data_IF_494535682746
#
_entry.id   IF_494535682746
#
_cell.length_a   1.000
_cell.length_b   1.000
_cell.length_c   1.000
_cell.angle_alpha   90.00
_cell.angle_beta   90.00
_cell.angle_gamma   90.00
#
_symmetry.space_group_name_H-M   'P 1'
#
loop_
_entity.id
_entity.type
_entity.pdbx_description
1 polymer ?
#
# COMPACT_ATOMS: atom_id res chain seq x y z
N UNK A 1 -11.63 -0.32 -22.08
CA UNK A 1 -12.76 0.95 -21.31
C UNK A 1 -12.05 1.81 -20.71
N UNK A 2 -11.05 1.55 -20.36
CA UNK A 2 -9.83 2.42 -19.16
C UNK A 2 -8.75 3.36 -19.75
N UNK A 3 -8.02 2.96 -21.10
CA UNK A 3 -7.59 3.82 -22.18
C UNK A 3 -8.05 4.93 -22.14
N UNK A 4 -6.88 5.68 -22.12
CA UNK A 4 -7.54 7.58 -22.48
C UNK A 4 -6.31 7.56 -23.96
N UNK A 5 -6.71 8.70 -24.63
CA UNK A 5 -5.67 8.82 -25.79
C UNK A 5 -4.09 9.52 -25.57
N UNK A 6 -4.59 10.35 -24.50
CA UNK A 6 -3.40 11.24 -23.85
C UNK A 6 -3.00 11.76 -22.69
N UNK A 7 -3.95 10.46 -21.71
CA UNK A 7 -3.40 10.44 -20.38
C UNK A 7 -3.28 8.86 -19.54
N UNK A 8 -2.20 8.68 -18.77
CA UNK A 8 -1.33 7.51 -18.60
C UNK A 8 -2.27 7.82 -16.93
N UNK A 9 -2.65 5.99 -17.04
CA UNK A 9 -3.67 5.85 -15.96
C UNK A 9 -2.90 4.64 -15.26
N UNK A 10 -3.18 4.52 -13.74
CA UNK A 10 -3.13 3.66 -13.13
C UNK A 10 -4.62 3.06 -12.06
N UNK A 11 -4.67 2.01 -12.68
CA UNK A 11 -5.98 1.35 -11.38
C UNK A 11 -5.52 1.08 -10.50
N UNK A 12 -5.46 1.30 -9.19
CA UNK A 12 -5.20 1.18 -8.08
C UNK A 12 -6.30 0.32 -7.54
N UNK A 13 -5.99 -1.28 -7.02
CA UNK A 13 -6.63 -2.00 -5.82
C UNK A 13 -6.39 -2.05 -4.90
N UNK A 14 -6.64 -1.78 -3.91
CA UNK A 14 -6.20 -1.97 -2.36
C UNK A 14 -7.17 -2.37 -1.51
N UNK A 15 -7.06 -3.83 -2.07
CA UNK A 15 -8.02 -5.28 -1.40
C UNK A 15 -7.27 -5.21 -0.05
N UNK A 16 -6.73 -6.77 0.34
CA UNK A 16 -6.19 -7.71 1.37
C UNK A 16 -4.79 -7.48 0.68
N UNK A 17 -4.24 -7.57 -0.39
CA UNK A 17 -3.14 -7.24 -1.29
C UNK A 17 -3.62 -5.97 -2.14
N UNK A 18 -2.42 -5.36 -1.97
CA UNK A 18 -2.51 -4.21 -3.28
C UNK A 18 -2.26 -4.25 -4.19
N UNK A 19 -2.08 -3.98 -5.67
CA UNK A 19 -2.44 -4.23 -6.99
C UNK A 19 -2.50 -3.03 -7.85
N UNK A 20 -1.71 -2.61 -8.63
CA UNK A 20 -1.84 -1.88 -9.69
C UNK A 20 -1.68 -1.88 -11.30
N UNK A 21 -2.78 -1.80 -12.44
CA UNK A 21 -2.54 -1.83 -13.62
C UNK A 21 -2.19 -0.70 -14.32
N UNK A 22 -1.16 -0.87 -14.93
CA UNK A 22 -0.82 0.72 -15.58
C UNK A 22 -1.33 0.48 -17.29
N UNK A 23 -1.75 1.54 -17.36
CA UNK A 23 -2.65 1.92 -18.66
C UNK A 23 -1.65 2.90 -19.55
N UNK A 24 -1.06 2.97 -20.41
CA UNK A 24 -0.34 4.18 -20.92
C UNK A 24 -1.10 4.93 -21.88
N UNK A 25 -0.91 6.07 -22.18
CA UNK A 25 -1.44 6.97 -22.70
C UNK A 25 -1.32 6.16 -24.15
N UNK A 26 -2.22 6.74 -25.35
CA UNK A 26 -2.32 5.91 -26.46
C UNK A 26 -2.50 4.61 -27.12
N UNK A 27 -3.25 4.11 -26.13
CA UNK A 27 -3.24 2.83 -26.33
C UNK A 27 -1.99 1.77 -26.55
N UNK A 28 -1.08 1.77 -26.28
CA UNK A 28 -0.09 1.19 -26.33
C UNK A 28 -0.29 0.06 -25.39
N UNK A 29 -0.93 -0.95 -25.73
CA UNK A 29 -1.31 -2.53 -25.42
C UNK A 29 -0.10 -3.15 -24.59
N UNK A 30 1.08 -3.53 -25.34
CA UNK A 30 2.43 -4.43 -25.18
C UNK A 30 3.16 -3.51 -24.07
N UNK A 31 2.67 -2.11 -23.35
CA UNK A 31 3.17 -1.31 -22.22
C UNK A 31 2.49 -1.34 -20.89
N UNK A 32 1.36 -2.14 -21.26
CA UNK A 32 0.30 -2.28 -20.21
C UNK A 32 0.61 -3.54 -19.21
N UNK A 33 0.47 -3.65 -17.83
CA UNK A 33 1.05 -4.46 -16.99
C UNK A 33 0.49 -4.49 -15.58
N UNK A 34 0.04 -5.82 -14.99
CA UNK A 34 -0.62 -5.49 -13.77
C UNK A 34 0.59 -6.09 -12.71
N UNK A 35 0.90 -5.54 -11.89
CA UNK A 35 1.35 -6.26 -10.49
C UNK A 35 0.96 -6.13 -9.31
N UNK A 36 1.23 -7.11 -8.39
CA UNK A 36 0.79 -6.88 -6.58
C UNK A 36 2.24 -5.63 -6.34
N UNK A 37 2.19 -4.80 -5.21
CA UNK A 37 2.84 -4.14 -4.55
C UNK A 37 3.28 -4.23 -3.43
N UNK A 38 2.38 -5.17 -2.25
CA UNK A 38 2.50 -5.71 -1.37
C UNK A 38 1.40 -5.80 -0.42
N UNK A 39 1.28 -5.56 0.85
CA UNK A 39 0.19 -5.64 1.98
C UNK A 39 -0.77 -4.50 1.44
N UNK A 40 -2.41 -4.44 1.14
CA UNK A 40 -3.41 -3.45 1.24
C UNK A 40 -3.52 -3.43 3.05
N UNK A 41 -5.01 -4.31 3.00
CA UNK A 41 -5.58 -4.35 4.50
C UNK A 41 -5.18 -5.44 4.94
N UNK A 42 -4.64 -6.24 4.80
CA UNK A 42 -4.60 -7.73 5.27
C UNK A 42 -3.61 -7.77 6.87
N UNK A 43 -2.52 -6.67 6.60
CA UNK A 43 -2.10 -6.53 8.09
C UNK A 43 -3.20 -6.01 8.89
N UNK A 44 -3.06 -4.13 8.89
CA UNK A 44 -3.76 -4.00 10.09
C UNK A 44 -5.11 -4.09 9.82
N UNK A 45 -5.75 -4.58 9.43
CA UNK A 45 -7.31 -5.81 9.09
C UNK A 45 -7.27 -7.00 10.42
N UNK A 46 -6.00 -7.55 10.14
CA UNK A 46 -5.67 -8.74 11.30
C UNK A 46 -4.96 -8.11 12.34
N UNK A 47 -4.53 -7.19 12.35
CA UNK A 47 -4.02 -6.75 13.83
C UNK A 47 -4.87 -6.22 14.36
N UNK A 48 -5.82 -5.17 13.68
CA UNK A 48 -7.38 -5.00 14.38
C UNK A 48 -8.04 -5.86 15.18
N UNK A 49 -8.36 -6.76 14.55
CA UNK A 49 -8.83 -8.06 14.49
C UNK A 49 -8.74 -8.68 16.24
N UNK A 50 -7.36 -9.07 16.41
CA UNK A 50 -6.24 -9.97 17.29
C UNK A 50 -5.92 -8.62 18.46
N UNK A 51 -6.24 -7.28 18.62
CA UNK A 51 -5.72 -6.77 19.67
C UNK A 51 -7.02 -5.10 19.98
N UNK A 52 -7.43 -5.25 19.10
CA UNK A 52 -9.04 -4.11 20.10
C UNK A 52 -10.35 -5.11 19.41
N UNK A 53 -10.73 -5.51 20.27
CA UNK A 53 -12.13 -6.21 20.61
C UNK A 53 -13.17 -5.76 19.82
N UNK A 54 -13.93 -6.27 19.34
CA UNK A 54 -15.13 -5.92 18.68
C UNK A 54 -15.15 -5.58 17.09
N UNK A 55 -13.73 -4.81 16.80
CA UNK A 55 -13.50 -4.42 15.67
C UNK A 55 -12.77 -5.65 14.57
N UNK A 56 -13.36 -5.75 12.92
CA UNK A 56 -13.04 -6.04 12.10
C UNK A 56 -11.56 -5.42 11.16
N UNK A 57 -11.49 -3.77 11.59
CA UNK A 57 -10.63 -3.41 11.02
C UNK A 57 -10.81 -1.52 11.35
N UNK A 58 -10.01 -0.90 10.97
CA UNK A 58 -9.53 0.35 11.52
C UNK A 58 -10.36 0.98 11.01
N UNK A 59 -11.44 1.73 11.24
CA UNK A 59 -12.78 2.33 10.93
C UNK A 59 -12.17 3.98 10.21
N UNK A 60 -12.26 4.61 9.16
CA UNK A 60 -11.55 5.67 9.50
C UNK A 60 -10.04 6.16 9.54
N UNK A 61 -9.49 4.99 10.21
CA UNK A 61 -7.98 4.96 10.75
C UNK A 61 -7.73 5.93 12.02
N UNK A 62 -8.91 5.63 12.84
CA UNK A 62 -8.99 6.18 14.21
C UNK A 62 -7.93 5.88 15.10
N UNK A 63 -7.45 4.66 14.56
CA UNK A 63 -6.73 4.01 15.98
C UNK A 63 -4.64 4.26 14.98
N UNK A 64 -5.04 4.40 14.07
CA UNK A 64 -3.86 4.78 13.44
C UNK A 64 -3.36 5.83 13.66
N UNK A 65 -4.44 7.25 13.50
CA UNK A 65 -4.36 8.33 14.03
C UNK A 65 -3.98 9.08 14.95
N UNK A 66 -3.95 7.72 16.26
CA UNK A 66 -3.29 8.13 17.10
C UNK A 66 -2.01 7.90 17.54
N UNK A 67 -1.54 6.97 16.76
CA UNK A 67 -0.15 6.47 16.74
C UNK A 67 1.12 7.22 15.95
N UNK A 68 2.19 7.42 16.10
CA UNK A 68 3.39 7.47 15.70
C UNK A 68 4.07 6.68 14.91
N UNK A 69 4.52 6.91 13.53
CA UNK A 69 5.45 6.28 12.70
C UNK A 69 6.37 5.94 12.81
N UNK A 70 6.82 4.34 13.52
CA UNK A 70 8.12 3.91 13.54
C UNK A 70 9.33 3.52 12.39
N UNK A 71 9.90 4.33 12.54
CA UNK A 71 10.75 4.26 11.48
C UNK A 71 11.34 3.06 11.17
N UNK A 72 11.94 2.56 12.58
CA UNK A 72 13.19 1.13 12.28
C UNK A 72 12.04 0.05 12.13
N UNK A 73 10.55 -0.14 12.85
CA UNK A 73 9.62 -1.25 12.57
C UNK A 73 9.59 -1.06 10.77
N UNK A 74 9.11 0.21 10.43
CA UNK A 74 8.94 0.95 9.05
C UNK A 74 10.20 -0.17 7.70
N UNK A 75 11.07 0.29 8.19
CA UNK A 75 12.43 -0.26 7.64
C UNK A 75 12.34 -1.64 7.67
N UNK A 76 12.42 -2.38 8.78
CA UNK A 76 12.43 -3.86 9.03
C UNK A 76 11.19 -4.80 8.18
N UNK A 77 9.95 -3.65 8.21
CA UNK A 77 8.85 -4.60 7.48
C UNK A 77 8.71 -4.56 5.91
N UNK A 78 10.07 -3.38 5.55
CA UNK A 78 10.31 -3.72 3.59
C UNK A 78 11.72 -4.45 3.38
N UNK A 79 12.32 -4.78 4.32
CA UNK A 79 13.46 -5.74 4.38
C UNK A 79 12.98 -7.20 3.23
N UNK A 80 11.67 -7.41 3.50
CA UNK A 80 11.62 -8.88 2.63
C UNK A 80 11.79 -8.94 1.38
N UNK A 81 12.06 -10.05 0.86
CA UNK A 81 12.74 -10.36 -0.45
C UNK A 81 11.76 -9.97 -1.55
N UNK A 82 10.52 -10.18 -1.03
CA UNK A 82 9.37 -10.06 -2.33
C UNK A 82 9.42 -8.47 -2.80
N UNK A 83 10.01 -7.56 -2.18
CA UNK A 83 9.83 -6.21 -2.43
C UNK A 83 11.18 -5.86 -3.56
N UNK A 84 12.10 -6.82 -3.61
CA UNK A 84 13.38 -6.77 -4.56
C UNK A 84 12.89 -7.60 -5.48
N UNK A 85 12.37 -8.30 -5.78
CA UNK A 85 11.58 -8.73 -6.98
C UNK A 85 11.53 -8.04 -8.30
N UNK A 86 11.68 -8.39 -9.21
CA UNK A 86 11.54 -7.50 -10.46
C UNK A 86 10.22 -7.43 -10.88
N UNK A 87 9.52 -6.60 -11.71
CA UNK A 87 8.33 -5.50 -11.80
C UNK A 87 8.40 -6.93 -13.18
N UNK A 88 6.95 -7.76 -13.67
CA UNK A 88 5.71 -7.68 -12.94
C UNK A 88 5.51 -8.40 -11.66
N UNK A 89 5.07 -8.79 -10.77
CA UNK A 89 5.79 -9.80 -9.48
C UNK A 89 4.06 -9.85 -9.00
N UNK A 90 3.85 -11.10 -8.38
CA UNK A 90 2.82 -11.47 -7.25
C UNK A 90 2.91 -12.16 -6.20
N UNK A 91 1.92 -11.92 -4.56
CA UNK A 91 2.67 -12.63 -3.73
C UNK A 91 1.52 -13.14 -3.18
N UNK A 92 1.52 -14.21 -2.76
CA UNK A 92 -0.01 -14.62 -1.76
C UNK A 92 -0.47 -14.40 -1.11
N UNK A 93 -1.70 -13.95 -0.61
CA UNK A 93 -2.17 -13.55 0.31
C UNK A 93 -1.15 -14.00 2.06
N UNK A 94 -0.78 -15.26 2.28
CA UNK A 94 -0.47 -15.55 3.56
C UNK A 94 0.69 -14.75 3.79
N UNK A 95 1.54 -13.93 2.88
CA UNK A 95 3.04 -13.67 3.15
C UNK A 95 2.74 -12.46 4.14
N UNK A 96 2.09 -11.68 3.98
CA UNK A 96 1.72 -10.51 5.38
C UNK A 96 0.61 -11.03 6.02
N UNK A 97 0.93 -11.64 7.11
CA UNK A 97 0.71 -12.17 7.93
C UNK A 97 0.72 -11.25 9.62
N UNK A 98 0.27 -11.80 10.80
CA UNK A 98 1.03 -11.42 12.12
C UNK A 98 2.07 -12.00 12.37
N UNK A 99 2.74 -13.38 11.85
CA UNK A 99 3.88 -13.66 11.95
C UNK A 99 4.24 -12.79 11.36
N UNK A 100 4.78 -12.04 10.42
CA UNK A 100 5.86 -11.14 9.34
C UNK A 100 5.90 -9.89 10.32
N UNK A 101 4.43 -9.69 10.84
CA UNK A 101 5.22 -8.58 11.83
C UNK A 101 5.75 -8.92 13.18
N UNK A 102 5.04 -10.07 13.76
CA UNK A 102 6.11 -10.26 15.30
C UNK A 102 7.35 -10.20 14.54
N UNK A 103 7.92 -10.99 13.65
CA UNK A 103 9.48 -11.15 13.20
C UNK A 103 10.13 -9.55 13.33
N UNK A 104 9.40 -9.19 12.45
CA UNK A 104 9.74 -7.71 12.53
C UNK A 104 9.98 -7.02 14.27
N UNK A 105 9.17 -7.17 14.79
CA UNK A 105 9.24 -6.50 15.74
C UNK A 105 9.96 -7.32 16.85
N UNK A 106 10.49 -8.19 16.89
CA UNK A 106 11.51 -9.66 17.29
C UNK A 106 12.67 -9.08 17.31
N UNK A 107 12.76 -8.76 15.61
CA UNK A 107 14.19 -8.17 15.41
C UNK A 107 14.61 -6.69 15.90
N UNK A 108 13.43 -6.04 16.06
CA UNK A 108 13.65 -4.70 16.58
C UNK A 108 13.93 -4.09 18.21
N UNK A 109 13.49 -5.89 19.34
CA UNK A 109 13.89 -5.78 20.19
C UNK A 109 13.05 -4.94 21.42
N UNK A 110 12.20 -3.99 20.79
CA UNK A 110 11.72 -3.10 21.80
C UNK A 110 9.92 -3.54 21.53
N UNK A 111 9.37 -2.76 22.78
CA UNK A 111 8.13 -2.67 22.76
C UNK A 111 7.43 -0.95 21.96
N UNK A 112 6.30 -1.42 20.88
CA UNK A 112 5.53 -0.25 20.80
C UNK A 112 4.30 -0.31 20.84
N UNK A 113 4.00 0.70 20.93
CA UNK A 113 2.57 0.71 21.24
C UNK A 113 1.25 0.35 20.32
N UNK A 114 0.18 -0.06 20.12
CA UNK A 114 -0.76 -0.72 19.11
C UNK A 114 -0.85 0.68 18.39
N UNK A 115 -1.20 1.86 18.79
CA UNK A 115 -1.51 2.98 17.89
C UNK A 115 -0.28 3.24 17.17
N UNK A 116 0.90 2.76 17.74
CA UNK A 116 2.29 3.13 16.75
C UNK A 116 2.56 2.35 15.58
N UNK A 117 1.98 0.97 15.91
CA UNK A 117 1.91 0.10 15.18
C UNK A 117 1.06 -0.31 13.95
N UNK A 118 -0.54 0.30 14.36
CA UNK A 118 -1.35 0.88 13.75
C UNK A 118 -0.78 1.87 12.35
N UNK A 119 -0.19 3.21 13.07
CA UNK A 119 0.63 4.05 12.05
C UNK A 119 1.36 3.50 11.14
N UNK A 120 2.09 2.92 11.38
CA UNK A 120 3.16 2.44 10.78
C UNK A 120 2.72 1.27 9.91
N UNK A 121 1.63 0.14 10.06
CA UNK A 121 1.42 -0.56 8.90
C UNK A 121 0.79 -0.03 7.99
N UNK A 122 -0.04 1.75 8.35
CA UNK A 122 -0.89 2.21 7.34
C UNK A 122 0.19 3.26 6.22
N UNK A 123 1.30 3.82 6.88
CA UNK A 123 2.46 4.03 6.67
C UNK A 123 3.11 2.90 5.65
N UNK A 124 3.19 2.04 5.91
CA UNK A 124 3.56 0.37 4.95
C UNK A 124 3.14 0.30 3.67
N UNK A 125 1.97 -0.17 4.08
CA UNK A 125 0.71 0.06 2.89
C UNK A 125 1.02 1.16 1.59
N UNK A 126 1.18 2.53 2.54
CA UNK A 126 1.06 3.61 1.36
C UNK A 126 2.24 3.81 0.46
N UNK A 127 3.57 3.29 1.72
CA UNK A 127 5.13 3.07 0.97
C UNK A 127 5.16 1.78 -0.19
N UNK A 128 4.90 1.09 0.13
CA UNK A 128 4.95 0.13 -1.11
C UNK A 128 4.42 0.31 -1.84
N UNK A 129 3.33 0.95 -2.11
CA UNK A 129 2.56 1.48 -3.28
C UNK A 129 3.07 1.96 -4.23
N UNK A 130 3.40 3.26 -3.40
CA UNK A 130 4.38 4.74 -3.94
C UNK A 130 5.71 4.34 -4.72
N UNK A 131 6.48 3.39 -4.01
CA UNK A 131 7.43 3.02 -4.77
C UNK A 131 7.27 1.83 -5.67
N UNK A 132 6.59 0.81 -5.13
CA UNK A 132 6.37 0.08 -7.13
C UNK A 132 5.76 0.98 -7.90
N UNK A 133 5.31 1.91 -7.72
CA UNK A 133 4.70 3.07 -8.55
C UNK A 133 5.67 3.65 -9.37
N UNK A 134 6.65 4.18 -8.11
CA UNK A 134 7.46 5.41 -8.72
C UNK A 134 8.80 4.50 -9.50
N UNK A 135 9.19 2.86 -8.78
CA UNK A 135 10.47 2.14 -9.45
C UNK A 135 9.70 1.74 -11.18
N UNK A 136 8.81 1.62 -11.55
CA UNK A 136 8.78 1.16 -12.71
C UNK A 136 7.78 1.81 -13.52
N UNK A 137 7.06 3.24 -13.27
CA UNK A 137 7.17 4.19 -13.97
C UNK A 137 8.36 5.33 -14.46
N UNK A 138 8.03 5.94 -15.87
CA UNK A 138 8.88 7.04 -15.83
C UNK A 138 8.56 8.39 -14.69
N UNK A 139 9.20 8.71 -14.24
CA UNK A 139 9.89 10.06 -13.36
C UNK A 139 8.85 11.70 -13.89
N UNK A 140 9.16 11.37 -15.37
CA UNK A 140 8.85 12.56 -16.33
C UNK A 140 7.27 12.50 -16.63
N UNK A 141 6.57 11.72 -16.20
CA UNK A 141 5.35 11.30 -17.01
C UNK A 141 4.21 12.26 -15.60
N UNK A 142 3.20 12.45 -15.77
CA UNK A 142 1.73 12.64 -15.24
C UNK A 142 1.34 11.43 -15.38
N UNK A 143 0.22 10.93 -14.52
CA UNK A 143 -0.49 9.81 -14.45
C UNK A 143 -1.54 10.23 -13.29
N UNK A 144 -3.00 9.45 -13.63
CA UNK A 144 -4.42 9.63 -12.53
C UNK A 144 -4.16 8.35 -12.59
N UNK A 145 -4.35 8.38 -11.02
CA UNK A 145 -4.47 6.79 -10.31
C UNK A 145 -6.25 7.49 -9.73
N UNK A 146 -6.93 5.80 -10.43
CA UNK A 146 -7.90 5.58 -10.13
C UNK A 146 -8.19 4.66 -9.23
N UNK A 147 -8.83 4.76 -7.94
CA UNK A 147 -8.23 3.91 -6.39
C UNK A 147 -9.76 3.31 -6.23
N UNK A 148 -9.31 1.98 -6.14
CA UNK A 148 -10.89 0.95 -5.89
C UNK A 148 -10.07 0.19 -4.78
N UNK A 149 -11.00 -0.88 -4.05
CA UNK A 149 -11.12 -1.64 -3.61
C UNK A 149 -11.38 -0.91 -1.53
N UNK A 150 -11.65 -1.82 -0.58
CA UNK A 150 -11.54 -1.07 0.99
C UNK A 150 -10.74 0.11 1.16
N UNK A 151 -9.22 -0.17 0.76
CA UNK A 151 -8.30 0.63 1.23
C UNK A 151 -8.78 2.25 0.74
N UNK A 152 -9.47 2.40 -0.20
CA UNK A 152 -10.12 3.74 -0.83
C UNK A 152 -10.71 4.53 0.45
N UNK A 153 -11.29 4.15 1.49
CA UNK A 153 -11.97 4.38 2.33
C UNK A 153 -11.17 4.61 3.57
N UNK A 154 -9.85 4.20 3.51
CA UNK A 154 -9.26 4.41 4.87
C UNK A 154 -8.25 6.38 4.65
N UNK A 155 -8.70 7.23 5.25
CA UNK A 155 -8.62 8.76 5.03
C UNK A 155 -6.83 8.84 5.12
N UNK A 156 -6.52 8.40 6.16
CA UNK A 156 -4.65 8.48 6.49
C UNK A 156 -4.05 7.75 5.53
N UNK A 157 -4.47 6.68 4.85
CA UNK A 157 -3.84 5.47 3.55
C UNK A 157 -3.74 6.89 2.51
N UNK A 158 -5.05 7.62 2.63
CA UNK A 158 -4.89 8.43 0.83
C UNK A 158 -3.97 9.49 1.18
N UNK A 159 -4.63 10.28 2.42
CA UNK A 159 -3.25 11.36 2.76
C UNK A 159 -1.77 11.03 2.75
N UNK A 160 -1.57 9.93 2.87
CA UNK A 160 -0.09 9.44 2.70
C UNK A 160 -0.27 9.47 1.23
N UNK A 161 -0.47 8.51 0.70
CA UNK A 161 -0.45 7.88 -1.03
C UNK A 161 -0.42 9.57 -1.65
N UNK A 162 -1.53 10.54 -1.31
CA UNK A 162 -0.92 11.72 -2.29
C UNK A 162 0.15 12.46 -2.03
N UNK A 163 0.71 12.87 -0.24
CA UNK A 163 1.84 13.15 -0.06
C UNK A 163 2.83 12.09 -0.81
N UNK A 164 3.13 10.85 -0.97
CA UNK A 164 4.05 10.08 -1.47
C UNK A 164 4.01 10.24 -2.80
N UNK A 165 3.31 10.45 -3.81
CA UNK A 165 3.05 10.79 -5.04
C UNK A 165 2.37 12.15 -5.76
N UNK A 166 2.87 13.08 -5.16
CA UNK A 166 2.79 14.39 -5.62
C UNK A 166 2.79 14.73 -7.60
N UNK A 167 3.01 13.98 -7.99
CA UNK A 167 2.78 14.13 -9.74
C UNK A 167 1.89 13.35 -10.06
N UNK A 168 1.00 12.49 -9.63
CA UNK A 168 -0.14 12.11 -9.63
C UNK A 168 -1.58 12.66 -8.84
N UNK A 169 -2.54 12.32 -10.04
CA UNK A 169 -3.65 13.09 -9.29
C UNK A 169 -4.42 11.75 -9.11
N UNK A 170 -5.25 11.46 -7.99
CA UNK A 170 -5.79 10.27 -7.08
C UNK A 170 -7.14 10.92 -7.53
N UNK A 171 -7.96 10.07 -7.67
CA UNK A 171 -9.33 10.18 -8.07
C UNK A 171 -10.27 8.58 -7.30
N UNK A 172 -11.25 8.51 -6.59
CA UNK A 172 -11.91 7.35 -5.85
C UNK A 172 -12.83 7.25 -7.40
N UNK A 173 -12.51 5.58 -7.52
CA UNK A 173 -13.61 5.05 -8.72
C UNK A 173 -15.06 5.35 -8.33
#
# INVERSE_FOLDING_TARGET
LCSHATENRILLNIGGIANFTYLPANGKLNQVFSTDTGPGNTLMDAYTRKYFEGMSYDKDALIAKQGTIHSALLDLLKEDSFFFLPFPKTIGPELFNLEYLNEAQLKMGIVVSHQDIMATLNRFTAETIAEAIQNNLPSNISFKIYVSGGGMHNPLLMEHLNSLLPNASIASS
#
